data_IF_768500480079
#
_entry.id   IF_768500480079
#
_cell.length_a   1.000
_cell.length_b   1.000
_cell.length_c   1.000
_cell.angle_alpha   90.00
_cell.angle_beta   90.00
_cell.angle_gamma   90.00
#
_symmetry.space_group_name_H-M   'P 1'
#
loop_
_entity.id
_entity.type
_entity.pdbx_description
1 polymer ?
#
# COMPACT_ATOMS: atom_id res chain seq x y z
N UNK A 1 -10.56 -2.97 -17.36
CA UNK A 1 -11.45 -2.61 -16.18
C UNK A 1 -10.84 -2.18 -15.18
N UNK A 2 -9.38 -2.30 -15.01
CA UNK A 2 -9.11 -1.57 -13.42
C UNK A 2 -8.40 0.05 -14.07
N UNK A 3 -8.43 0.12 -15.55
CA UNK A 3 -7.92 1.70 -15.84
C UNK A 3 -9.25 2.25 -16.15
N UNK A 4 -9.87 1.88 -16.62
CA UNK A 4 -11.78 2.34 -17.00
C UNK A 4 -12.22 2.82 -15.49
N UNK A 5 -12.21 2.52 -15.00
CA UNK A 5 -12.37 2.62 -13.34
C UNK A 5 -11.97 3.83 -12.86
N UNK A 6 -10.07 4.12 -13.00
CA UNK A 6 -9.22 4.97 -12.42
C UNK A 6 -9.76 6.14 -13.59
N UNK A 7 -9.84 5.45 -14.73
CA UNK A 7 -10.68 6.94 -15.52
C UNK A 7 -12.13 7.28 -15.08
N UNK A 8 -12.57 6.89 -15.08
CA UNK A 8 -14.19 7.02 -14.52
C UNK A 8 -14.22 7.94 -13.17
N UNK A 9 -13.36 7.78 -12.09
CA UNK A 9 -13.00 8.35 -11.18
C UNK A 9 -12.23 9.76 -11.20
N UNK A 10 -11.47 9.90 -12.26
CA UNK A 10 -11.22 11.15 -12.89
C UNK A 10 -12.06 12.18 -12.58
N UNK A 11 -13.36 11.46 -13.50
CA UNK A 11 -14.19 12.66 -14.15
C UNK A 11 -14.68 13.52 -13.03
N UNK A 12 -14.82 14.81 -13.55
CA UNK A 12 -15.93 15.83 -12.20
C UNK A 12 -16.67 15.26 -11.81
N UNK A 13 -17.82 14.48 -12.71
CA UNK A 13 -19.34 13.86 -12.44
C UNK A 13 -19.25 12.93 -11.38
N UNK A 14 -17.63 12.35 -11.12
CA UNK A 14 -17.89 11.10 -10.76
C UNK A 14 -17.82 10.89 -9.18
N UNK A 15 -18.90 10.63 -8.50
CA UNK A 15 -18.94 10.13 -7.38
C UNK A 15 -18.64 8.64 -6.68
N UNK A 16 -17.16 8.27 -7.37
CA UNK A 16 -16.38 6.87 -6.90
C UNK A 16 -15.24 7.46 -7.01
N UNK A 17 -14.43 6.90 -6.01
CA UNK A 17 -13.06 7.09 -5.36
C UNK A 17 -12.34 5.94 -5.66
N UNK A 18 -11.29 6.07 -6.89
CA UNK A 18 -10.90 4.57 -7.08
C UNK A 18 -9.06 4.51 -6.53
N UNK A 19 -9.18 3.33 -5.83
CA UNK A 19 -7.70 2.84 -5.23
C UNK A 19 -7.55 1.25 -5.52
N UNK A 20 -6.25 1.41 -5.35
CA UNK A 20 -4.67 0.62 -5.74
C UNK A 20 -4.44 -0.33 -4.40
N UNK A 21 -4.93 -1.39 -4.22
CA UNK A 21 -3.89 -1.74 -2.91
C UNK A 21 -3.43 -2.85 -3.13
N UNK A 22 -2.14 -2.94 -2.85
CA UNK A 22 -0.71 -4.43 -3.06
C UNK A 22 0.15 -4.63 -2.48
N UNK A 23 0.60 -5.46 -1.84
CA UNK A 23 2.11 -5.48 -1.21
C UNK A 23 3.20 -5.79 -2.05
N UNK A 24 4.62 -5.36 -1.68
CA UNK A 24 5.31 -4.77 -2.59
C UNK A 24 6.14 -6.03 -1.86
N UNK A 25 7.12 -6.82 -3.19
CA UNK A 25 8.18 -7.55 -2.20
C UNK A 25 8.82 -6.92 -1.15
N UNK A 26 9.36 -7.88 -0.64
CA UNK A 26 9.85 -7.46 0.76
C UNK A 26 11.33 -7.52 0.79
N UNK A 27 11.60 -6.23 1.55
CA UNK A 27 13.42 -6.10 1.45
C UNK A 27 13.78 -6.30 2.72
N UNK A 28 14.56 -7.30 2.15
CA UNK A 28 15.74 -7.99 3.24
C UNK A 28 16.94 -6.46 3.48
N UNK A 29 17.07 -6.57 5.03
CA UNK A 29 17.88 -6.07 6.09
C UNK A 29 18.53 -6.54 6.59
N UNK A 30 20.09 -5.57 6.83
CA UNK A 30 20.70 -4.89 5.94
C UNK A 30 20.82 -5.28 4.41
N UNK A 31 21.25 -4.45 3.56
CA UNK A 31 21.28 -4.24 2.06
C UNK A 31 22.19 -4.47 1.99
N UNK A 32 23.55 -5.41 1.83
CA UNK A 32 24.91 -5.08 1.94
C UNK A 32 25.21 -5.88 0.58
N UNK A 33 26.81 -5.51 0.11
CA UNK A 33 26.97 -6.10 -1.30
C UNK A 33 27.98 -7.07 -1.42
N UNK A 34 28.44 -7.38 0.17
CA UNK A 34 29.88 -8.46 0.75
C UNK A 34 28.77 -9.36 0.87
N UNK A 35 29.78 -10.99 0.54
CA UNK A 35 29.25 -11.89 0.70
C UNK A 35 28.58 -12.79 2.22
N UNK A 36 29.53 -12.18 2.91
CA UNK A 36 29.28 -12.51 4.43
C UNK A 36 27.60 -12.07 4.90
N UNK A 37 27.19 -11.66 4.17
CA UNK A 37 25.26 -11.57 4.35
C UNK A 37 24.75 -12.52 4.15
N UNK A 38 25.06 -13.55 3.40
CA UNK A 38 24.84 -14.97 3.19
C UNK A 38 24.59 -16.07 4.22
N UNK A 39 25.45 -15.63 5.30
CA UNK A 39 25.82 -16.31 6.83
C UNK A 39 24.71 -15.88 7.46
N UNK A 40 24.20 -14.16 7.51
CA UNK A 40 23.45 -13.85 8.08
C UNK A 40 22.42 -13.50 8.31
N UNK A 41 21.16 -13.21 9.52
CA UNK A 41 19.91 -13.16 9.49
C UNK A 41 19.61 -12.13 9.04
N UNK A 42 18.95 -11.83 7.96
CA UNK A 42 18.39 -10.70 7.48
C UNK A 42 17.00 -10.44 7.96
N UNK A 43 16.55 -9.21 8.74
CA UNK A 43 15.31 -8.87 8.73
C UNK A 43 14.13 -8.36 7.83
N UNK A 44 13.09 -9.13 7.52
CA UNK A 44 12.21 -8.84 6.22
C UNK A 44 11.34 -7.47 6.60
N UNK A 45 11.67 -6.50 5.66
CA UNK A 45 10.77 -5.50 5.96
C UNK A 45 9.77 -5.18 4.77
N UNK A 46 8.79 -5.46 5.30
CA UNK A 46 7.66 -4.82 4.22
C UNK A 46 6.90 -3.61 4.20
N UNK A 47 6.26 -3.25 2.85
CA UNK A 47 5.51 -2.08 1.99
C UNK A 47 4.05 -2.47 1.63
N UNK A 48 3.29 -2.00 2.25
CA UNK A 48 2.23 -2.21 1.88
C UNK A 48 1.47 -0.78 1.22
N UNK A 49 1.04 -0.90 -0.06
CA UNK A 49 1.24 0.28 -1.04
C UNK A 49 -0.33 0.55 -0.90
N UNK A 50 -0.86 1.99 -0.78
CA UNK A 50 -2.17 2.42 -1.45
C UNK A 50 -2.26 3.57 -2.21
N UNK A 51 -2.72 3.42 -3.46
CA UNK A 51 -2.37 4.39 -4.84
C UNK A 51 -3.73 4.63 -4.65
N UNK A 52 -4.29 6.02 -4.86
CA UNK A 52 -5.27 6.64 -5.07
C UNK A 52 -5.67 7.49 -6.30
N UNK A 53 -6.46 6.90 -7.28
CA UNK A 53 -5.79 6.98 -8.76
C UNK A 53 -6.30 8.48 -8.87
N UNK A 54 -7.38 9.32 -8.23
CA UNK A 54 -8.33 10.40 -8.40
C UNK A 54 -7.14 11.73 -8.25
N UNK A 55 -6.42 11.53 -7.28
CA UNK A 55 -5.26 12.09 -7.12
C UNK A 55 -3.82 11.79 -7.46
N UNK A 56 -3.46 10.63 -7.85
CA UNK A 56 -2.05 9.93 -7.99
C UNK A 56 -0.95 10.08 -6.22
N UNK A 57 -1.73 10.78 -5.39
CA UNK A 57 -1.44 10.42 -4.32
C UNK A 57 -1.16 8.73 -4.09
N UNK A 58 0.09 8.57 -3.16
CA UNK A 58 0.18 6.84 -2.88
C UNK A 58 0.75 6.98 -1.37
N UNK A 59 -0.24 6.23 -0.46
CA UNK A 59 0.79 6.27 0.96
C UNK A 59 1.32 4.49 0.92
N UNK A 60 2.16 4.54 1.75
CA UNK A 60 3.39 3.03 1.74
C UNK A 60 3.56 3.27 3.38
N UNK A 61 2.65 1.97 3.93
CA UNK A 61 2.49 1.55 5.23
C UNK A 61 3.55 0.56 5.50
N UNK A 62 5.10 0.38 6.06
CA UNK A 62 5.92 -0.03 6.35
C UNK A 62 6.20 -0.88 7.96
N UNK A 63 6.25 -1.84 7.65
CA UNK A 63 6.66 -2.31 9.07
C UNK A 63 8.00 -3.62 8.76
N UNK A 64 8.12 -4.06 9.82
CA UNK A 64 9.46 -5.44 9.85
C UNK A 64 8.97 -6.36 10.84
N UNK A 65 9.29 -7.58 9.87
CA UNK A 65 9.36 -8.97 10.76
C UNK A 65 9.12 -9.04 12.43
N UNK A 66 9.78 -8.16 13.30
CA UNK A 66 9.35 -8.02 14.61
C UNK A 66 8.59 -7.35 14.75
N UNK A 67 7.59 -6.67 14.40
CA UNK A 67 6.50 -5.99 14.80
C UNK A 67 4.95 -7.04 13.78
N UNK A 68 5.14 -7.55 13.05
CA UNK A 68 3.93 -8.06 12.77
C UNK A 68 4.73 -9.16 10.97
N UNK A 69 3.78 -10.23 11.23
CA UNK A 69 4.12 -11.06 9.78
C UNK A 69 3.02 -10.15 8.97
N UNK A 70 3.02 -10.96 7.67
CA UNK A 70 2.50 -10.75 6.50
C UNK A 70 1.07 -10.89 6.13
N UNK A 71 0.30 -11.53 7.52
CA UNK A 71 -1.31 -11.73 7.77
C UNK A 71 -1.85 -10.54 7.36
N UNK A 72 -2.90 -11.08 6.84
CA UNK A 72 -4.30 -10.38 6.19
C UNK A 72 -4.90 -8.91 7.39
N UNK A 73 -4.48 -9.52 8.79
CA UNK A 73 -4.76 -8.53 9.82
C UNK A 73 -3.76 -7.09 9.86
N UNK A 74 -2.78 -7.13 9.50
CA UNK A 74 -2.13 -6.38 9.07
C UNK A 74 -2.67 -4.96 8.30
N UNK A 75 -2.99 -5.72 6.97
CA UNK A 75 -3.83 -5.07 5.62
C UNK A 75 -4.89 -4.31 6.27
N UNK A 76 -5.89 -4.60 7.21
CA UNK A 76 -6.71 -4.00 7.28
C UNK A 76 -6.56 -3.08 8.55
N UNK A 77 -4.93 -2.92 8.95
CA UNK A 77 -4.88 -1.63 10.16
C UNK A 77 -3.92 -1.06 9.22
N UNK A 78 -3.52 -1.14 7.99
CA UNK A 78 -2.71 -0.11 7.42
C UNK A 78 -4.13 0.66 6.44
N UNK A 79 -5.15 -0.13 5.69
CA UNK A 79 -6.42 0.48 5.28
C UNK A 79 -6.89 1.19 6.58
N UNK A 80 -6.85 1.01 7.54
CA UNK A 80 -7.66 2.18 8.92
C UNK A 80 -6.28 3.23 9.07
N UNK A 81 -5.23 3.42 9.10
CA UNK A 81 -4.22 3.88 9.07
C UNK A 81 -3.74 4.65 8.04
N UNK A 82 -4.09 4.37 6.83
CA UNK A 82 -4.36 5.13 5.65
C UNK A 82 -5.68 6.13 5.59
N UNK A 83 -6.74 5.89 6.05
CA UNK A 83 -8.07 6.20 6.18
C UNK A 83 -7.83 7.46 7.33
N UNK A 84 -7.47 7.28 8.12
CA UNK A 84 -7.28 8.92 9.24
C UNK A 84 -6.38 9.63 9.02
N UNK A 85 -5.14 9.03 8.15
CA UNK A 85 -4.31 9.90 7.50
C UNK A 85 -4.89 11.19 6.69
N UNK A 86 -5.79 10.85 6.55
CA UNK A 86 -6.41 11.64 5.32
C UNK A 86 -6.47 11.46 4.00
N UNK A 87 -5.80 10.21 3.38
CA UNK A 87 -5.42 10.10 2.21
C UNK A 87 -6.94 9.82 1.26
N UNK A 88 -7.63 9.20 2.16
CA UNK A 88 -9.33 8.54 1.62
C UNK A 88 -10.43 9.89 1.84
N UNK A 89 -9.86 11.04 2.25
CA UNK A 89 -10.61 12.42 2.43
C UNK A 89 -11.14 12.87 1.37
N UNK A 90 -12.37 12.65 0.86
CA UNK A 90 -13.01 13.39 -0.46
C UNK A 90 -14.60 13.56 0.07
N UNK A 91 -15.13 14.38 -1.19
CA UNK A 91 -16.49 14.57 -0.88
C UNK A 91 -17.29 13.44 -1.93
N UNK A 92 -16.67 12.07 -2.33
CA UNK A 92 -17.28 11.29 -2.97
C UNK A 92 -17.57 10.37 -2.09
N UNK A 93 -18.89 9.94 -2.23
CA UNK A 93 -19.82 8.84 -2.02
C UNK A 93 -19.10 7.12 -1.89
N UNK A 94 -18.51 6.74 -3.26
CA UNK A 94 -18.52 5.28 -3.26
C UNK A 94 -16.97 4.80 -3.30
N UNK A 95 -15.95 4.18 -2.81
CA UNK A 95 -15.09 3.51 -2.78
C UNK A 95 -14.40 2.50 -3.71
N UNK A 96 -14.00 2.52 -4.57
CA UNK A 96 -13.54 1.16 -5.96
C UNK A 96 -12.35 1.00 -5.32
N UNK A 97 -11.97 -0.16 -4.88
CA UNK A 97 -11.05 -0.86 -4.61
C UNK A 97 -10.51 -1.97 -4.65
N UNK A 98 -9.18 -2.01 -5.54
CA UNK A 98 -8.47 -2.84 -6.50
C UNK A 98 -7.25 -3.43 -6.01
N UNK A 99 -6.94 -4.59 -6.27
CA UNK A 99 -5.91 -5.28 -5.38
C UNK A 99 -5.70 -6.76 -6.44
N UNK A 100 -4.38 -7.26 -6.08
CA UNK A 100 -4.25 -8.55 -6.52
C UNK A 100 -5.07 -9.16 -6.39
N UNK A 101 -5.33 -10.81 -6.74
CA UNK A 101 -5.90 -11.94 -5.89
C UNK A 101 -5.28 -12.91 -5.10
N UNK A 102 -4.39 -12.36 -3.94
CA UNK A 102 -3.96 -12.68 -3.50
C UNK A 102 -4.21 -13.36 -2.15
N UNK A 103 -4.82 -14.75 -1.75
CA UNK A 103 -6.22 -15.14 -0.74
C UNK A 103 -5.60 -14.87 0.35
N UNK A 104 -4.38 -15.09 0.72
CA UNK A 104 -3.77 -14.87 2.30
C UNK A 104 -4.00 -13.90 3.08
N UNK A 105 -3.23 -12.51 1.91
CA UNK A 105 -3.08 -11.29 2.56
C UNK A 105 -4.54 -10.15 2.42
N UNK A 106 -5.28 -10.65 1.01
CA UNK A 106 -6.11 -9.39 1.17
C UNK A 106 -7.18 -9.97 0.93
N UNK A 107 -7.87 -11.27 0.48
CA UNK A 107 -8.90 -12.11 1.19
C UNK A 107 -9.39 -12.38 2.02
N UNK A 108 -9.43 -11.67 3.33
CA UNK A 108 -9.16 -11.84 4.45
C UNK A 108 -10.06 -11.20 5.16
N UNK A 109 -11.06 -11.34 5.94
CA UNK A 109 -12.48 -11.16 6.99
C UNK A 109 -12.08 -9.89 7.42
N UNK A 110 -10.78 -9.82 7.62
CA UNK A 110 -10.51 -8.28 8.16
C UNK A 110 -10.38 -7.39 7.47
N UNK A 111 -10.12 -7.24 6.00
CA UNK A 111 -10.19 -6.27 5.17
C UNK A 111 -12.14 -6.07 4.98
N UNK A 112 -12.51 -7.31 4.93
CA UNK A 112 -14.02 -6.98 5.04
C UNK A 112 -14.71 -6.21 6.26
N UNK A 113 -14.21 -6.19 7.19
CA UNK A 113 -14.32 -5.47 8.50
C UNK A 113 -14.19 -3.97 8.52
N UNK A 114 -13.68 -3.88 7.73
CA UNK A 114 -12.63 -3.02 7.40
C UNK A 114 -13.62 -1.59 7.03
N UNK A 115 -14.11 -2.52 5.74
CA UNK A 115 -14.91 -2.16 4.64
C UNK A 115 -15.96 -1.82 5.41
N UNK A 116 -16.88 -2.54 6.10
CA UNK A 116 -17.99 -2.27 6.94
C UNK A 116 -18.04 -0.98 7.88
N UNK A 117 -16.48 -0.82 8.69
CA UNK A 117 -16.09 0.14 9.30
C UNK A 117 -16.25 1.88 8.69
N UNK A 118 -15.82 1.52 7.20
CA UNK A 118 -15.28 2.87 6.35
C UNK A 118 -17.22 3.34 5.69
N UNK A 119 -17.97 2.34 6.00
CA UNK A 119 -19.36 2.40 5.66
C UNK A 119 -20.03 3.00 6.97
N UNK A 120 -20.09 1.87 8.02
CA UNK A 120 -21.04 2.45 8.66
C UNK A 120 -20.05 4.30 9.74
N UNK A 121 -18.80 4.22 9.41
CA UNK A 121 -18.55 5.44 10.31
C UNK A 121 -18.81 6.49 9.07
N UNK A 122 -19.56 6.49 8.00
CA UNK A 122 -20.26 7.62 7.20
C UNK A 122 -19.47 7.98 6.15
N UNK A 123 -18.06 7.56 6.11
CA UNK A 123 -16.81 8.29 5.23
C UNK A 123 -17.56 7.37 3.67
N UNK A 124 -17.99 6.51 3.46
CA UNK A 124 -18.33 5.96 2.24
C UNK A 124 -20.13 5.31 2.55
N UNK A 125 -20.13 5.42 1.46
CA UNK A 125 -21.74 4.64 1.10
C UNK A 125 -21.84 3.23 0.99
N UNK A 126 -20.41 3.17 0.29
CA UNK A 126 -20.40 1.79 -0.94
C UNK A 126 -19.30 1.47 -0.88
N UNK A 127 -18.56 0.13 -0.30
CA UNK A 127 -17.20 -0.06 -0.57
C UNK A 127 -17.60 -1.32 -2.00
N UNK A 128 -17.26 -1.47 -2.93
CA UNK A 128 -16.84 -2.04 -3.67
C UNK A 128 -15.51 -2.79 -4.27
N UNK A 129 -15.07 -3.98 -3.57
CA UNK A 129 -13.45 -4.28 -4.10
C UNK A 129 -13.42 -5.39 -5.20
N UNK A 130 -13.05 -5.06 -6.15
CA UNK A 130 -12.57 -5.97 -7.04
C UNK A 130 -10.98 -6.35 -7.28
N UNK A 131 -11.17 -8.20 -7.86
CA UNK A 131 -9.67 -8.38 -7.78
C UNK A 131 -9.13 -8.53 -9.59
N UNK A 132 -7.68 -8.23 -9.44
CA UNK A 132 -7.22 -8.48 -10.79
C UNK A 132 -6.93 -9.88 -11.17
N UNK A 133 -7.59 -10.33 -12.68
CA UNK A 133 -7.20 -11.36 -13.06
C UNK A 133 -6.04 -11.79 -12.54
N UNK A 134 -5.22 -12.69 -13.12
CA UNK A 134 -3.76 -13.64 -12.99
C UNK A 134 -3.85 -13.32 -14.65
N UNK A 135 -2.02 -12.69 -14.40
CA UNK A 135 -1.56 -13.06 -15.94
C UNK A 135 -1.30 -11.59 -16.62
N UNK A 136 -1.82 -10.78 -16.24
CA UNK A 136 -2.31 -9.54 -17.47
C UNK A 136 -2.29 -7.82 -16.66
N UNK A 137 -1.93 -7.96 -15.64
CA UNK A 137 -2.41 -5.95 -14.92
C UNK A 137 -1.02 -5.58 -14.49
N UNK A 138 -0.08 -4.69 -15.07
CA UNK A 138 0.39 -3.68 -14.53
C UNK A 138 -0.64 -2.76 -14.08
N UNK A 139 -0.55 -2.85 -11.90
CA UNK A 139 -1.21 -2.04 -11.61
C UNK A 139 -0.88 -0.72 -11.15
N UNK A 140 -1.30 0.09 -11.00
CA UNK A 140 -0.58 2.05 -10.64
C UNK A 140 0.04 1.07 -9.28
N UNK A 141 0.07 0.51 -8.62
CA UNK A 141 0.48 0.70 -6.92
C UNK A 141 2.16 -0.39 -7.35
N UNK A 142 2.07 -1.14 -8.48
CA UNK A 142 3.27 -1.87 -9.30
C UNK A 142 4.31 -0.69 -9.98
N UNK A 143 3.46 0.79 -10.38
CA UNK A 143 4.20 1.62 -11.09
C UNK A 143 5.08 2.43 -9.86
N UNK A 144 4.39 2.59 -9.13
CA UNK A 144 4.90 3.41 -7.69
C UNK A 144 5.74 2.08 -6.93
N UNK A 145 5.79 0.85 -7.02
CA UNK A 145 6.95 0.08 -6.57
C UNK A 145 8.23 -0.23 -7.18
N UNK A 146 7.70 0.15 -8.60
CA UNK A 146 9.04 0.33 -9.67
C UNK A 146 9.77 1.43 -9.64
N UNK A 147 9.33 2.28 -8.80
CA UNK A 147 10.11 3.71 -8.53
C UNK A 147 10.39 3.68 -7.08
N UNK A 148 10.04 2.94 -6.11
CA UNK A 148 11.06 2.79 -4.90
C UNK A 148 12.28 1.34 -5.13
N UNK A 149 12.15 0.70 -6.12
CA UNK A 149 12.99 -0.50 -6.47
C UNK A 149 13.96 -0.04 -7.10
N UNK A 150 13.44 1.03 -7.99
CA UNK A 150 14.80 1.77 -8.92
C UNK A 150 15.37 2.60 -7.70
N UNK A 151 15.19 3.65 -6.70
CA UNK A 151 15.67 4.04 -5.77
C UNK A 151 16.26 2.84 -5.06
N UNK A 152 15.75 1.80 -4.36
CA UNK A 152 16.50 0.61 -3.63
C UNK A 152 17.65 0.49 -4.11
N UNK A 153 17.50 0.08 -5.41
CA UNK A 153 18.38 -0.64 -6.13
C UNK A 153 20.03 0.20 -5.81
N UNK A 154 19.78 1.20 -5.58
CA UNK A 154 20.95 2.55 -5.72
C UNK A 154 21.12 3.13 -4.32
N UNK A 155 20.39 2.45 -3.43
CA UNK A 155 20.86 2.62 -2.34
C UNK A 155 21.14 1.87 -1.04
N UNK A 156 21.59 2.18 -0.15
CA UNK A 156 22.37 1.53 0.82
C UNK A 156 21.26 1.61 2.24
N UNK A 157 20.63 0.48 2.56
CA UNK A 157 19.27 0.38 3.42
C UNK A 157 19.99 -0.61 4.49
N UNK A 158 20.52 -0.52 5.54
CA UNK A 158 20.85 -0.81 6.78
C UNK A 158 19.82 -1.18 7.75
N UNK A 159 18.77 -0.18 7.90
CA UNK A 159 17.59 0.04 8.91
C UNK A 159 16.53 0.41 8.14
N UNK A 160 15.32 -0.34 8.33
CA UNK A 160 13.88 0.24 8.44
C UNK A 160 13.56 1.65 7.94
N UNK A 161 14.20 2.58 8.68
CA UNK A 161 14.71 3.84 8.79
C UNK A 161 15.01 4.51 7.14
N UNK A 162 16.08 3.66 6.67
CA UNK A 162 16.15 4.11 5.09
C UNK A 162 15.39 3.09 4.73
N UNK A 163 14.59 2.43 4.73
CA UNK A 163 13.83 2.21 3.59
C UNK A 163 12.77 3.27 3.48
N UNK A 164 12.44 3.78 4.30
CA UNK A 164 11.14 5.05 4.89
C UNK A 164 11.65 5.99 3.56
N UNK A 165 13.57 6.43 4.07
CA UNK A 165 13.99 7.75 3.68
C UNK A 165 14.18 7.70 2.04
N UNK A 166 14.11 5.89 1.42
CA UNK A 166 14.23 5.89 -0.02
C UNK A 166 12.75 5.22 -0.75
N UNK A 167 11.70 5.40 0.12
CA UNK A 167 10.50 5.85 -0.27
C UNK A 167 10.28 6.61 -0.73
N UNK A 168 10.45 7.81 0.04
CA UNK A 168 9.98 9.34 0.32
C UNK A 168 10.93 10.23 -0.77
N UNK A 169 12.06 9.65 -1.20
CA UNK A 169 12.38 10.15 -1.93
C UNK A 169 12.06 9.55 -3.84
N UNK A 170 11.80 8.49 -4.07
CA UNK A 170 11.18 7.46 -5.04
C UNK A 170 10.63 8.25 -5.93
N UNK A 171 9.92 9.34 -5.72
CA UNK A 171 9.01 10.38 -6.37
C UNK A 171 9.38 11.89 -6.01
N UNK A 172 10.68 12.20 -6.61
CA UNK A 172 10.88 13.66 -6.45
C UNK A 172 9.86 14.70 -6.49
N UNK A 173 8.77 14.74 -7.60
CA UNK A 173 7.95 15.64 -7.71
C UNK A 173 6.43 15.63 -6.86
N UNK A 174 6.27 13.95 -6.35
CA UNK A 174 5.12 14.00 -4.93
C UNK A 174 5.47 12.90 -4.47
N UNK A 175 6.56 13.26 -3.60
CA UNK A 175 6.83 12.28 -2.46
C UNK A 175 5.74 11.34 -2.40
N UNK A 176 6.27 9.95 -1.71
CA UNK A 176 5.31 8.81 -1.27
C UNK A 176 4.87 9.41 0.12
N UNK A 177 3.92 9.48 0.75
CA UNK A 177 3.52 9.59 2.02
C UNK A 177 3.83 8.13 3.19
N UNK A 178 4.99 7.84 3.74
CA UNK A 178 5.45 7.10 4.35
C UNK A 178 3.99 6.97 6.13
N UNK A 179 3.81 5.72 6.40
CA UNK A 179 2.99 5.23 7.44
C UNK A 179 4.12 4.35 8.38
N UNK A 180 4.64 4.67 9.06
CA UNK A 180 5.07 3.90 10.03
C UNK A 180 4.23 2.60 11.13
N UNK A 181 3.88 1.74 10.80
CA UNK A 181 3.01 0.77 11.33
C UNK A 181 3.49 0.00 12.58
N UNK A 182 4.89 0.99 13.45
CA UNK A 182 5.03 0.51 14.65
C UNK A 182 4.07 0.43 15.31
N UNK A 183 3.92 -0.59 16.44
CA UNK A 183 2.59 -0.91 17.69
C UNK A 183 2.57 0.30 17.56
N UNK A 184 1.35 1.69 17.77
CA UNK A 184 1.26 2.54 18.79
C UNK A 184 0.94 1.74 20.26
N UNK A 185 2.24 1.56 21.22
CA UNK A 185 1.64 1.89 22.65
C UNK A 185 0.47 2.60 23.38
N UNK A 186 -0.75 1.70 23.37
CA UNK A 186 -1.60 2.50 24.06
C UNK A 186 -0.85 2.77 25.24
#
# INVERSE_FOLDING_TARGET
MMKSDAAKSTMPESDTLTVVMDLQKVFSLPKLSHSDMYYSRQVSCYNFGLHVSDTGNAIMCVWHEGQSGRGGSKMASCLFQASNSGVLSTHKRKLCVWSDNCAGQIKNRMLLFMYKYLVASGMFDEVEHKFLISGHSFSSADRDFALIEKTAKHSKMESVEDVKKVIERARPSKPFKVLDMTLVQN
#
